data_IF_724354845397
#
_entry.id   IF_724354845397
#
_cell.length_a   1.000
_cell.length_b   1.000
_cell.length_c   1.000
_cell.angle_alpha   90.00
_cell.angle_beta   90.00
_cell.angle_gamma   90.00
#
_symmetry.space_group_name_H-M   'P 1'
#
loop_
_entity.id
_entity.type
_entity.pdbx_description
1 polymer ?
#
# COMPACT_ATOMS: atom_id res chain seq x y z
N UNK A 1 -5.23 -14.60 65.56
CA UNK A 1 -4.83 -13.17 64.98
C UNK A 1 -3.00 -13.68 64.21
N UNK A 2 -3.05 -14.03 63.35
CA UNK A 2 -1.17 -14.51 62.55
C UNK A 2 -0.99 -13.35 62.30
N UNK A 3 -0.03 -12.77 62.88
CA UNK A 3 1.16 -11.92 62.46
C UNK A 3 1.39 -12.27 60.95
N UNK A 4 1.07 -11.66 59.38
CA UNK A 4 2.03 -11.34 58.66
C UNK A 4 3.44 -11.22 59.04
N UNK A 5 4.02 -12.60 58.59
CA UNK A 5 5.74 -12.36 58.30
C UNK A 5 5.67 -11.41 57.33
N UNK A 6 6.86 -10.07 58.24
CA UNK A 6 7.53 -9.49 56.84
C UNK A 6 8.03 -10.03 56.19
N UNK A 7 7.94 -9.72 54.75
CA UNK A 7 9.13 -10.66 53.68
C UNK A 7 10.75 -9.74 54.24
N UNK A 8 11.54 -10.00 54.76
CA UNK A 8 12.64 -9.28 54.37
C UNK A 8 12.61 -8.55 52.96
N UNK A 9 13.41 -7.61 53.11
CA UNK A 9 13.56 -6.90 51.41
C UNK A 9 15.02 -7.78 51.12
N UNK A 10 14.64 -7.94 50.06
CA UNK A 10 15.71 -8.59 49.36
C UNK A 10 17.40 -7.60 49.15
N UNK A 11 17.77 -8.39 49.29
CA UNK A 11 19.47 -7.50 48.84
C UNK A 11 19.51 -7.11 47.63
N UNK A 12 20.69 -5.88 47.32
CA UNK A 12 20.75 -5.51 46.05
C UNK A 12 21.09 -6.55 44.95
N UNK A 13 22.09 -7.69 45.60
CA UNK A 13 22.42 -8.89 44.47
C UNK A 13 21.22 -10.00 44.36
N UNK A 14 20.56 -9.78 45.58
CA UNK A 14 19.02 -10.54 45.45
C UNK A 14 17.95 -10.36 44.42
N UNK A 15 17.83 -8.81 44.38
CA UNK A 15 16.87 -8.04 43.50
C UNK A 15 17.44 -8.38 41.98
N UNK A 16 18.99 -8.10 41.78
CA UNK A 16 19.61 -8.39 40.21
C UNK A 16 19.61 -9.80 39.53
N UNK A 17 19.56 -10.43 39.94
CA UNK A 17 18.88 -11.93 40.14
C UNK A 17 17.83 -12.42 39.78
N UNK A 18 16.79 -11.83 40.30
CA UNK A 18 16.00 -11.81 40.47
C UNK A 18 14.93 -10.65 38.48
N UNK A 19 15.75 -9.82 38.43
CA UNK A 19 15.71 -8.78 37.47
C UNK A 19 16.19 -9.87 36.28
N UNK A 20 17.01 -10.41 36.24
CA UNK A 20 17.89 -10.75 35.08
C UNK A 20 17.09 -12.73 34.98
N UNK A 21 17.33 -13.23 33.19
CA UNK A 21 16.21 -14.22 32.70
C UNK A 21 17.15 -15.07 32.66
N UNK A 22 16.63 -16.32 33.27
CA UNK A 22 17.28 -17.56 33.42
C UNK A 22 17.84 -17.81 31.84
N UNK A 23 19.38 -18.55 32.17
CA UNK A 23 19.87 -18.69 30.89
C UNK A 23 19.02 -20.10 29.45
N UNK A 24 18.05 -20.81 30.55
CA UNK A 24 17.38 -21.65 29.81
C UNK A 24 15.92 -20.87 29.20
N UNK A 25 15.72 -19.95 29.38
CA UNK A 25 14.74 -18.95 28.99
C UNK A 25 15.09 -18.29 27.96
N UNK A 26 16.35 -17.77 27.46
CA UNK A 26 16.96 -17.29 26.90
C UNK A 26 16.39 -17.49 24.75
N UNK A 27 15.92 -16.91 24.06
CA UNK A 27 15.18 -16.85 23.25
C UNK A 27 16.36 -17.12 22.17
N UNK A 28 17.44 -16.59 22.47
CA UNK A 28 18.96 -17.27 21.56
C UNK A 28 20.00 -16.19 22.53
N UNK A 29 21.06 -16.68 22.22
CA UNK A 29 22.54 -16.39 22.60
C UNK A 29 22.67 -15.00 22.42
N UNK A 30 23.47 -13.77 23.31
CA UNK A 30 23.92 -12.41 23.51
C UNK A 30 24.82 -12.66 22.89
N UNK A 31 25.47 -11.61 22.79
CA UNK A 31 27.25 -10.65 23.22
C UNK A 31 27.42 -10.99 24.55
N UNK A 32 28.51 -11.68 24.86
CA UNK A 32 29.00 -11.40 26.06
C UNK A 32 28.80 -10.40 27.03
N UNK A 33 28.82 -9.42 26.46
CA UNK A 33 28.38 -7.83 27.73
C UNK A 33 27.08 -7.39 27.50
N UNK A 34 26.48 -8.69 26.93
CA UNK A 34 24.88 -7.97 27.21
C UNK A 34 23.81 -9.17 27.66
N UNK A 35 22.67 -8.33 28.36
CA UNK A 35 22.07 -9.05 29.39
C UNK A 35 20.74 -9.69 28.67
N UNK A 36 19.90 -10.41 29.19
CA UNK A 36 19.02 -10.31 29.37
C UNK A 36 18.03 -9.86 30.63
N UNK A 37 17.59 -9.08 30.86
CA UNK A 37 16.13 -8.76 31.62
C UNK A 37 14.64 -8.86 31.11
N UNK A 38 13.84 -8.37 32.14
CA UNK A 38 12.54 -8.42 31.28
C UNK A 38 11.85 -6.65 31.15
N UNK A 39 10.55 -6.29 30.69
CA UNK A 39 10.72 -5.19 30.06
C UNK A 39 10.15 -4.61 31.81
N UNK A 40 9.55 -5.41 32.45
CA UNK A 40 8.79 -5.03 34.00
C UNK A 40 9.92 -3.97 34.56
N UNK A 41 11.36 -4.86 34.63
CA UNK A 41 12.55 -4.48 35.11
C UNK A 41 13.36 -3.51 34.49
N UNK A 42 14.11 -3.00 33.20
CA UNK A 42 14.12 -2.09 32.47
C UNK A 42 12.86 -0.58 32.40
N UNK A 43 11.71 -0.50 32.81
CA UNK A 43 11.03 0.88 32.30
C UNK A 43 10.96 1.06 34.26
N UNK A 44 10.61 2.55 33.95
CA UNK A 44 10.24 2.97 34.90
C UNK A 44 8.31 2.43 35.69
N UNK A 45 7.74 2.50 35.03
CA UNK A 45 6.56 1.84 35.03
C UNK A 45 5.35 1.37 33.28
N UNK A 46 5.01 0.25 33.78
CA UNK A 46 4.12 -0.10 32.57
C UNK A 46 2.16 0.43 33.39
N UNK A 47 1.54 1.13 32.61
CA UNK A 47 0.18 1.46 33.12
C UNK A 47 -0.97 1.22 31.63
N UNK A 48 -1.86 1.95 32.34
CA UNK A 48 -2.96 1.81 30.95
C UNK A 48 -4.11 2.66 32.02
N UNK A 49 -5.20 3.14 30.93
CA UNK A 49 -5.65 3.21 31.28
C UNK A 49 -7.13 3.25 33.19
N UNK A 50 -7.08 1.80 32.85
CA UNK A 50 -7.98 1.17 33.71
C UNK A 50 -7.02 1.34 35.17
N UNK A 51 -5.41 1.31 35.31
CA UNK A 51 -5.05 1.50 36.59
C UNK A 51 -5.50 2.85 36.81
N UNK A 52 -6.40 3.96 36.62
CA UNK A 52 -6.72 5.26 37.24
C UNK A 52 -8.46 4.29 38.57
N UNK A 53 -9.08 3.38 37.96
CA UNK A 53 -9.69 2.63 38.85
C UNK A 53 -10.69 1.68 38.11
N UNK A 54 -11.70 1.41 39.14
CA UNK A 54 -12.83 0.74 38.35
C UNK A 54 -13.77 0.89 37.34
N UNK A 55 -13.93 0.45 36.23
CA UNK A 55 -14.94 1.07 35.41
C UNK A 55 -15.98 1.67 35.55
N UNK A 56 -16.46 1.46 36.87
CA UNK A 56 -17.55 2.16 37.43
C UNK A 56 -17.29 3.74 37.93
N UNK A 57 -16.17 3.59 38.64
CA UNK A 57 -15.48 4.97 39.37
C UNK A 57 -14.74 5.38 38.17
N UNK A 58 -14.60 4.97 36.67
CA UNK A 58 -13.71 5.74 35.40
C UNK A 58 -14.80 6.19 35.27
N UNK A 59 -16.29 5.72 34.58
CA UNK A 59 -16.96 6.23 34.14
C UNK A 59 -17.95 7.30 35.01
N UNK A 60 -17.83 7.55 36.52
CA UNK A 60 -18.35 8.45 37.21
C UNK A 60 -17.45 10.02 36.92
N UNK A 61 -16.13 9.54 36.98
CA UNK A 61 -15.50 10.46 37.27
C UNK A 61 -14.77 11.45 35.76
N UNK A 62 -14.75 10.62 34.13
CA UNK A 62 -14.18 10.97 33.49
C UNK A 62 -15.08 11.43 32.15
N UNK A 63 -15.45 12.22 32.05
CA UNK A 63 -16.34 12.71 31.12
C UNK A 63 -15.64 12.93 29.86
N UNK A 64 -16.26 12.25 28.30
CA UNK A 64 -15.55 12.24 27.15
C UNK A 64 -15.72 13.21 26.30
N UNK A 65 -15.24 13.97 25.66
CA UNK A 65 -15.95 15.98 24.65
C UNK A 65 -15.59 15.15 23.54
N UNK A 66 -16.37 15.34 22.40
CA UNK A 66 -15.78 15.30 21.06
C UNK A 66 -15.35 16.71 20.70
N UNK A 67 -15.70 17.72 21.38
CA UNK A 67 -15.02 19.07 20.90
C UNK A 67 -13.69 19.11 22.02
N UNK A 68 -13.34 20.21 21.77
CA UNK A 68 -12.02 20.46 22.40
C UNK A 68 -11.75 20.54 23.82
N UNK A 69 -11.17 20.24 24.71
CA UNK A 69 -11.55 20.70 26.27
C UNK A 69 -10.19 20.52 27.02
N UNK A 70 -10.36 20.72 28.22
CA UNK A 70 -8.93 20.60 28.94
C UNK A 70 -7.81 19.67 28.45
N UNK A 71 -8.14 18.78 28.21
CA UNK A 71 -6.67 17.38 28.15
C UNK A 71 -7.22 16.12 26.95
N UNK A 72 -6.09 16.36 25.99
CA UNK A 72 -6.14 15.56 24.86
C UNK A 72 -6.54 14.24 25.46
N UNK A 73 -7.39 12.80 25.09
CA UNK A 73 -7.64 11.41 25.60
C UNK A 73 -6.52 11.25 24.16
N UNK A 74 -5.69 10.60 24.00
CA UNK A 74 -4.34 9.84 23.14
C UNK A 74 -4.87 8.58 22.81
N UNK A 75 -5.73 8.19 21.73
CA UNK A 75 -5.70 7.01 21.08
C UNK A 75 -5.29 6.33 20.40
N UNK A 76 -4.66 5.39 19.87
CA UNK A 76 -3.60 4.44 19.01
C UNK A 76 -4.18 4.86 17.33
N UNK A 77 -6.01 4.98 17.09
CA UNK A 77 -6.30 5.52 15.76
C UNK A 77 -5.77 7.08 15.61
N UNK A 78 -5.43 7.82 16.52
CA UNK A 78 -5.14 9.12 16.14
C UNK A 78 -3.82 9.33 15.68
N UNK A 79 -3.04 8.72 15.52
CA UNK A 79 -1.73 8.27 14.97
C UNK A 79 -2.08 7.80 13.36
N UNK A 80 -3.01 7.17 12.65
CA UNK A 80 -2.86 7.01 11.74
C UNK A 80 -3.48 8.09 10.88
N UNK A 81 -4.55 9.26 11.89
CA UNK A 81 -4.68 10.17 11.49
C UNK A 81 -4.15 11.61 11.36
N UNK A 82 -2.63 11.29 11.68
CA UNK A 82 -1.96 12.32 12.39
C UNK A 82 -2.59 13.44 13.11
N UNK A 83 -3.59 12.89 14.29
CA UNK A 83 -4.05 13.98 15.21
C UNK A 83 -4.65 14.90 14.52
N UNK A 84 -5.43 14.72 13.33
CA UNK A 84 -6.61 15.87 12.76
C UNK A 84 -7.91 15.42 12.66
N UNK A 85 -8.31 14.17 13.08
CA UNK A 85 -9.61 13.75 12.95
C UNK A 85 -9.88 12.80 14.25
N UNK A 86 -11.27 13.26 14.73
CA UNK A 86 -12.24 12.73 15.94
C UNK A 86 -11.40 12.20 17.21
N UNK A 87 -10.90 13.17 17.55
CA UNK A 87 -10.28 13.30 18.47
C UNK A 87 -11.19 13.65 19.37
N UNK A 88 -10.90 13.09 20.82
CA UNK A 88 -11.83 12.91 22.20
C UNK A 88 -10.68 13.98 23.43
N UNK A 89 -11.49 14.35 24.00
CA UNK A 89 -11.16 15.26 25.10
C UNK A 89 -11.61 15.22 26.66
N UNK A 90 -10.91 15.04 27.48
CA UNK A 90 -11.99 15.50 28.80
C UNK A 90 -11.83 16.80 29.28
N UNK A 91 -12.32 16.57 30.57
CA UNK A 91 -12.26 18.16 31.34
C UNK A 91 -11.52 18.30 32.56
N UNK A 92 -11.28 19.00 33.18
CA UNK A 92 -9.76 18.83 34.57
C UNK A 92 -10.04 17.85 35.35
N UNK A 93 -11.44 17.65 35.96
CA UNK A 93 -11.37 16.53 37.10
C UNK A 93 -11.33 15.48 36.16
N UNK A 94 -11.67 14.85 35.24
CA UNK A 94 -10.80 13.65 34.49
C UNK A 94 -10.22 13.94 33.81
N UNK A 95 -9.54 14.56 33.65
CA UNK A 95 -7.62 14.34 33.76
C UNK A 95 -7.17 14.49 34.96
N UNK A 96 -7.60 14.89 35.72
CA UNK A 96 -6.74 14.61 37.24
C UNK A 96 -7.16 13.41 37.67
N UNK A 97 -8.35 12.90 37.55
CA UNK A 97 -8.74 11.45 38.22
C UNK A 97 -7.65 10.79 37.26
N UNK A 98 -7.22 11.03 35.96
CA UNK A 98 -6.60 9.78 35.32
C UNK A 98 -4.77 9.82 35.59
N UNK A 99 -4.42 10.59 36.88
CA UNK A 99 -2.98 11.00 37.18
C UNK A 99 -1.85 9.62 37.02
N UNK A 100 -2.61 8.56 37.23
CA UNK A 100 -1.55 7.20 36.21
C UNK A 100 -1.34 7.08 35.10
N UNK A 101 -2.26 7.64 33.78
CA UNK A 101 -1.92 7.41 32.77
C UNK A 101 -2.10 8.73 32.17
N UNK A 102 -1.27 9.88 32.57
CA UNK A 102 -0.92 11.05 32.19
C UNK A 102 0.03 11.04 30.98
N UNK A 103 0.38 11.94 30.08
CA UNK A 103 1.28 11.92 28.86
C UNK A 103 1.49 13.11 28.93
N UNK A 104 3.35 13.23 28.71
CA UNK A 104 4.18 14.14 28.65
C UNK A 104 4.51 14.21 26.99
N UNK A 105 4.36 13.48 26.20
CA UNK A 105 4.98 13.64 24.74
C UNK A 105 6.50 12.63 25.07
N UNK A 106 6.71 12.10 24.14
CA UNK A 106 7.97 10.68 24.23
C UNK A 106 7.49 9.54 24.46
N UNK A 107 6.45 9.00 25.48
CA UNK A 107 6.23 7.46 25.99
C UNK A 107 5.75 7.14 24.52
N UNK A 108 6.03 5.80 25.09
CA UNK A 108 5.42 4.56 24.04
C UNK A 108 4.05 4.43 24.47
N UNK A 109 3.23 4.06 23.58
CA UNK A 109 2.02 3.58 23.87
C UNK A 109 1.58 2.62 22.61
N UNK A 110 1.45 1.52 23.43
CA UNK A 110 1.00 0.06 22.64
C UNK A 110 -0.43 0.02 22.60
N UNK A 111 -1.06 -0.58 20.88
CA UNK A 111 -2.47 -0.91 21.27
C UNK A 111 -2.33 -2.62 21.99
N UNK A 112 -3.11 -2.85 22.71
CA UNK A 112 -3.25 -3.93 23.27
C UNK A 112 -4.38 -4.72 23.21
N UNK A 113 -5.81 -3.73 22.49
CA UNK A 113 -6.94 -4.76 21.89
C UNK A 113 -6.74 -4.63 20.79
N UNK A 114 -7.57 -5.48 19.86
CA UNK A 114 -7.95 -5.60 18.68
C UNK A 114 -6.68 -5.59 17.36
N UNK A 115 -5.91 -4.05 17.56
CA UNK A 115 -4.46 -4.08 16.47
C UNK A 115 -3.64 -4.18 17.52
N UNK A 116 -3.09 -5.46 18.04
CA UNK A 116 -2.17 -5.82 19.05
C UNK A 116 -0.73 -5.65 17.97
N UNK A 117 0.25 -5.02 18.79
CA UNK A 117 1.69 -5.21 17.77
C UNK A 117 1.91 -3.71 17.43
N UNK A 118 0.86 -2.97 17.71
CA UNK A 118 1.11 -1.35 17.34
C UNK A 118 1.76 -0.83 18.00
N UNK A 119 2.77 -0.11 17.80
CA UNK A 119 3.65 0.58 19.26
C UNK A 119 3.75 2.24 18.34
N UNK A 120 3.49 2.85 19.01
CA UNK A 120 3.36 4.58 18.81
C UNK A 120 4.67 5.27 20.02
N UNK A 121 4.87 6.18 19.40
CA UNK A 121 5.54 7.13 20.14
C UNK A 121 4.67 8.41 19.96
N UNK A 122 4.42 9.15 21.79
CA UNK A 122 3.68 10.23 21.88
C UNK A 122 4.28 11.61 21.15
N UNK A 123 3.55 12.14 20.57
CA UNK A 123 4.15 13.37 20.18
C UNK A 123 4.46 14.53 20.80
N UNK A 124 4.96 15.19 21.39
CA UNK A 124 4.87 16.83 22.02
C UNK A 124 4.03 17.49 21.30
N UNK A 125 2.51 17.67 22.74
CA UNK A 125 2.01 18.74 22.12
C UNK A 125 1.71 20.07 23.22
N UNK A 126 1.64 21.10 23.25
CA UNK A 126 1.42 22.33 23.99
C UNK A 126 0.05 21.87 24.60
N UNK A 127 0.06 21.31 25.63
CA UNK A 127 -1.88 20.73 26.26
C UNK A 127 -1.63 19.69 26.99
N UNK A 128 -1.99 19.74 27.61
CA UNK A 128 -2.33 17.91 28.70
C UNK A 128 -2.74 17.10 28.01
N UNK A 129 -2.41 16.33 28.26
CA UNK A 129 -2.89 14.71 27.80
C UNK A 129 -2.46 14.02 28.31
N UNK A 130 -3.87 12.65 28.16
CA UNK A 130 -4.30 11.12 28.91
C UNK A 130 -3.94 10.02 28.25
N UNK A 131 -3.83 9.09 28.50
CA UNK A 131 -3.80 8.37 27.95
C UNK A 131 -5.47 7.34 27.75
N UNK A 132 -5.77 7.30 26.47
CA UNK A 132 -7.59 6.73 26.10
C UNK A 132 -7.15 5.01 26.70
N UNK A 133 -8.37 4.55 26.45
CA UNK A 133 -9.20 3.07 27.13
C UNK A 133 -8.71 2.18 25.51
N UNK A 134 -8.29 1.13 25.68
CA UNK A 134 -7.56 0.07 24.53
C UNK A 134 -6.46 0.42 24.49
N UNK A 135 -5.26 1.26 25.31
CA UNK A 135 -3.78 1.50 25.46
C UNK A 135 -2.77 0.70 26.22
N UNK A 136 -1.75 0.48 26.38
CA UNK A 136 -1.04 0.17 27.12
C UNK A 136 0.19 1.25 27.01
N UNK A 137 0.92 2.06 28.21
CA UNK A 137 1.88 3.10 28.19
C UNK A 137 2.83 2.58 28.68
N UNK A 138 3.76 2.51 28.07
CA UNK A 138 5.22 2.09 28.75
C UNK A 138 6.04 3.56 29.12
N UNK A 139 6.79 3.89 30.09
CA UNK A 139 7.47 4.85 30.21
C UNK A 139 8.89 4.36 30.73
N UNK A 140 9.97 5.08 30.22
CA UNK A 140 11.21 4.55 30.43
C UNK A 140 11.54 5.98 31.49
N UNK A 141 12.99 5.37 32.17
CA UNK A 141 13.35 6.27 32.87
C UNK A 141 14.33 7.65 32.23
N UNK A 142 14.95 7.04 30.88
CA UNK A 142 15.51 8.29 29.98
C UNK A 142 14.89 8.00 28.75
N UNK A 143 15.04 8.69 27.67
CA UNK A 143 14.65 9.44 26.83
C UNK A 143 15.41 8.64 25.75
N UNK A 144 16.65 7.68 25.92
CA UNK A 144 17.19 6.88 25.23
C UNK A 144 17.11 5.50 25.31
N UNK A 145 16.25 5.11 26.06
CA UNK A 145 14.94 4.21 26.65
C UNK A 145 13.96 4.04 26.02
N UNK A 146 13.45 4.94 25.75
CA UNK A 146 12.37 4.69 24.58
C UNK A 146 12.82 4.10 23.45
N UNK A 147 13.85 5.03 22.52
CA UNK A 147 14.19 4.38 21.32
C UNK A 147 14.37 2.95 21.09
N UNK A 148 15.58 2.32 22.05
CA UNK A 148 16.04 1.36 22.19
C UNK A 148 14.45 0.17 22.36
N UNK A 149 13.51 0.96 23.46
CA UNK A 149 12.36 0.10 23.73
C UNK A 149 11.32 -0.57 22.13
N UNK A 150 11.80 1.03 21.83
CA UNK A 150 10.82 1.43 20.67
C UNK A 150 11.00 0.60 19.61
N UNK A 151 12.47 0.41 19.18
CA UNK A 151 13.10 -0.25 18.17
C UNK A 151 12.81 -1.53 18.42
N UNK A 152 12.65 -2.18 19.74
CA UNK A 152 12.65 -3.92 20.24
C UNK A 152 11.08 -4.14 19.48
N UNK A 153 10.12 -3.84 20.53
CA UNK A 153 8.99 -3.89 19.91
C UNK A 153 8.36 -3.70 18.68
N UNK A 154 9.14 -2.99 18.07
CA UNK A 154 8.93 -3.18 16.52
C UNK A 154 9.76 -4.41 15.24
N UNK A 155 10.73 -4.81 16.57
CA UNK A 155 11.68 -5.98 15.54
C UNK A 155 10.73 -6.99 15.29
N UNK A 156 11.51 -8.16 14.99
CA UNK A 156 10.36 -9.58 14.54
C UNK A 156 10.79 -10.24 15.89
N UNK A 157 11.61 -9.71 16.92
CA UNK A 157 11.77 -10.65 18.46
C UNK A 157 10.27 -10.40 19.31
N UNK A 158 10.75 -8.82 19.15
CA UNK A 158 9.59 -7.94 20.01
C UNK A 158 8.47 -8.57 19.53
N UNK A 159 7.92 -8.32 18.44
CA UNK A 159 6.73 -8.76 18.05
C UNK A 159 6.43 -10.17 18.39
N UNK A 160 7.48 -11.62 18.01
CA UNK A 160 6.43 -12.68 18.54
C UNK A 160 6.28 -12.98 19.83
N UNK A 161 7.25 -12.02 20.63
CA UNK A 161 6.92 -12.13 22.03
C UNK A 161 5.68 -11.30 22.29
N UNK A 162 5.23 -9.90 22.12
CA UNK A 162 4.18 -9.29 21.98
C UNK A 162 3.30 -10.85 21.89
N UNK A 163 2.90 -11.35 20.76
CA UNK A 163 2.63 -12.53 20.05
C UNK A 163 2.24 -13.45 21.30
N UNK A 164 3.32 -14.13 21.75
CA UNK A 164 3.27 -15.04 22.65
C UNK A 164 1.91 -14.81 24.17
N UNK A 165 2.10 -13.30 24.43
CA UNK A 165 1.41 -13.30 25.71
C UNK A 165 0.10 -12.63 25.27
N UNK A 166 -0.26 -12.42 23.64
CA UNK A 166 -1.76 -12.36 23.15
C UNK A 166 -2.95 -13.46 23.14
N UNK A 167 -3.85 -13.27 24.11
CA UNK A 167 -5.05 -14.19 23.67
C UNK A 167 -6.13 -13.23 23.67
N UNK A 168 -6.84 -14.39 22.82
CA UNK A 168 -7.99 -14.33 22.51
C UNK A 168 -8.24 -14.66 20.43
N UNK A 169 -8.94 -15.26 20.07
CA UNK A 169 -9.33 -15.58 18.88
C UNK A 169 -9.90 -14.34 17.58
N UNK A 170 -11.16 -14.20 18.29
CA UNK A 170 -11.91 -12.99 17.69
C UNK A 170 -11.80 -11.12 17.93
N UNK A 171 -10.74 -11.51 19.17
CA UNK A 171 -10.11 -10.25 19.40
C UNK A 171 -9.20 -9.87 20.45
N UNK A 172 -8.12 -10.29 20.01
CA UNK A 172 -6.93 -10.44 20.23
C UNK A 172 -6.38 -9.33 21.40
N UNK A 173 -6.02 -9.53 22.41
CA UNK A 173 -5.20 -9.15 23.60
C UNK A 173 -4.47 -9.09 24.41
N UNK A 174 -3.71 -8.51 25.10
CA UNK A 174 -2.86 -8.73 26.03
C UNK A 174 -2.85 -7.49 27.20
N UNK A 175 -2.28 -7.92 28.46
CA UNK A 175 -2.59 -7.29 29.39
C UNK A 175 -1.02 -6.38 30.10
N UNK A 176 -1.39 -5.31 30.93
CA UNK A 176 0.14 -4.29 30.94
C UNK A 176 1.20 -5.58 32.11
N UNK A 177 0.58 -6.83 32.86
CA UNK A 177 1.00 -7.71 33.76
C UNK A 177 1.73 -7.94 32.57
N UNK A 178 1.20 -9.18 31.56
CA UNK A 178 1.92 -10.02 30.88
C UNK A 178 2.89 -8.79 29.99
N UNK A 179 2.72 -7.95 29.57
CA UNK A 179 3.99 -6.97 29.27
C UNK A 179 5.04 -6.78 29.88
N UNK A 180 5.16 -6.72 30.92
CA UNK A 180 6.19 -6.57 31.80
C UNK A 180 7.32 -8.00 31.71
N UNK A 181 6.49 -9.02 31.93
CA UNK A 181 7.36 -10.30 31.62
C UNK A 181 7.84 -10.76 30.17
N UNK A 182 7.63 -9.96 29.78
CA UNK A 182 8.47 -10.18 27.97
C UNK A 182 9.97 -9.90 28.24
N UNK A 183 11.08 -10.58 27.95
CA UNK A 183 11.92 -10.92 27.68
C UNK A 183 12.73 -10.00 26.84
N UNK A 184 13.45 -8.61 27.60
CA UNK A 184 14.36 -7.74 26.59
C UNK A 184 15.57 -7.89 26.23
N UNK A 185 16.62 -7.96 25.30
CA UNK A 185 17.82 -8.14 25.35
C UNK A 185 18.27 -6.74 25.97
N UNK A 186 19.33 -5.95 26.83
CA UNK A 186 20.13 -5.22 26.93
C UNK A 186 21.36 -4.91 26.73
N UNK A 187 21.90 -4.30 25.83
CA UNK A 187 23.46 -3.73 25.48
C UNK A 187 24.01 -2.96 26.18
N UNK A 188 25.03 -2.84 26.93
CA UNK A 188 25.87 -1.34 27.23
C UNK A 188 25.54 -0.21 26.74
N UNK A 189 25.53 0.33 27.39
CA UNK A 189 24.66 2.04 27.25
C UNK A 189 25.21 3.00 26.14
N UNK A 190 26.56 2.59 26.07
CA UNK A 190 27.07 3.42 24.67
C UNK A 190 26.77 2.19 23.48
N UNK A 191 26.53 1.22 23.29
CA UNK A 191 25.94 0.38 22.59
C UNK A 191 24.72 0.30 21.61
N UNK A 192 23.87 0.40 22.77
CA UNK A 192 22.39 0.96 22.53
C UNK A 192 22.74 2.17 21.76
N UNK A 193 22.99 3.12 22.20
CA UNK A 193 23.55 4.47 21.23
C UNK A 193 23.71 4.43 19.71
N UNK A 194 24.89 3.44 19.95
CA UNK A 194 25.36 3.17 18.12
C UNK A 194 24.60 2.35 17.72
N UNK A 195 23.70 1.28 18.14
CA UNK A 195 22.64 0.26 17.65
C UNK A 195 21.69 1.30 16.81
N UNK A 196 20.95 2.21 17.75
CA UNK A 196 19.87 2.91 17.62
C UNK A 196 20.35 4.13 16.49
N UNK A 197 21.28 4.46 16.11
CA UNK A 197 21.85 5.50 15.43
C UNK A 197 22.34 4.44 13.92
N UNK A 198 22.54 3.88 14.20
CA UNK A 198 22.88 2.43 13.03
C UNK A 198 21.54 2.44 12.39
N UNK A 199 20.59 1.45 13.12
CA UNK A 199 18.96 1.53 12.26
C UNK A 199 18.59 2.74 11.83
N UNK A 200 18.40 4.20 12.50
CA UNK A 200 18.12 5.10 12.30
C UNK A 200 18.61 5.66 10.54
N UNK A 201 20.03 5.80 10.79
CA UNK A 201 20.71 5.77 9.42
C UNK A 201 20.40 4.90 8.33
N UNK A 202 20.21 3.32 8.90
CA UNK A 202 19.94 2.78 7.54
C UNK A 202 18.35 2.83 6.91
N UNK A 203 17.64 3.29 8.23
CA UNK A 203 16.33 3.16 7.89
C UNK A 203 15.93 4.52 6.50
N UNK A 204 16.75 5.64 7.43
CA UNK A 204 16.62 6.99 6.43
C UNK A 204 16.70 6.33 5.08
N UNK A 205 18.23 5.66 4.56
CA UNK A 205 18.68 5.40 3.48
C UNK A 205 17.30 4.51 2.83
N UNK A 206 16.61 3.97 2.99
CA UNK A 206 15.68 3.01 2.68
C UNK A 206 14.18 3.54 2.70
N UNK A 207 13.62 4.68 3.57
CA UNK A 207 12.72 5.27 3.76
C UNK A 207 12.90 6.51 2.10
N UNK A 208 14.03 7.37 1.84
CA UNK A 208 14.76 7.47 0.54
C UNK A 208 14.50 6.65 -0.65
N UNK A 209 14.39 5.63 -0.82
CA UNK A 209 14.51 4.72 -1.90
C UNK A 209 13.27 4.21 -1.71
N UNK A 210 12.83 4.50 -0.76
CA UNK A 210 11.19 3.83 -0.78
C UNK A 210 9.89 5.11 -1.69
N UNK A 211 10.58 6.04 -1.01
CA UNK A 211 9.93 7.54 -1.57
C UNK A 211 10.45 7.63 -3.48
N UNK A 212 11.65 7.10 -3.79
CA UNK A 212 11.68 7.03 -5.11
C UNK A 212 10.97 5.83 -6.04
N UNK A 213 11.42 4.88 -5.48
CA UNK A 213 10.18 3.80 -6.17
C UNK A 213 8.70 4.11 -5.82
N UNK A 214 8.35 4.86 -5.06
CA UNK A 214 6.87 5.12 -5.31
C UNK A 214 6.66 6.51 -6.53
N UNK A 215 7.34 7.36 -6.50
CA UNK A 215 7.44 8.32 -7.56
C UNK A 215 7.63 7.36 -8.84
N UNK A 216 7.90 6.32 -8.70
CA UNK A 216 8.44 6.05 -10.15
C UNK A 216 6.91 4.78 -10.02
N UNK A 217 6.49 4.56 -9.19
CA UNK A 217 5.01 3.78 -9.76
C UNK A 217 3.47 4.73 -9.90
N UNK A 218 3.51 6.27 -9.24
CA UNK A 218 2.97 6.81 -9.58
C UNK A 218 2.77 7.85 -10.62
N UNK A 219 3.96 7.94 -11.07
CA UNK A 219 4.22 8.41 -12.42
C UNK A 219 4.02 7.51 -13.60
N UNK A 220 3.74 6.45 -13.49
CA UNK A 220 3.56 5.72 -14.81
C UNK A 220 2.71 6.08 -15.50
N UNK A 221 1.10 6.10 -15.15
CA UNK A 221 0.05 7.20 -16.38
C UNK A 221 0.51 8.23 -16.76
N UNK A 222 0.89 9.15 -16.19
CA UNK A 222 1.38 10.05 -16.54
C UNK A 222 2.95 10.21 -17.63
N UNK A 223 3.82 9.35 -17.30
CA UNK A 223 4.57 9.01 -18.50
C UNK A 223 4.21 8.38 -19.78
N UNK A 224 2.95 7.30 -19.57
CA UNK A 224 2.38 6.53 -20.63
C UNK A 224 1.49 7.39 -21.51
N UNK A 225 0.71 8.29 -20.44
CA UNK A 225 0.22 9.52 -21.72
C UNK A 225 0.70 10.56 -21.83
N UNK A 226 2.13 10.81 -21.63
CA UNK A 226 3.11 11.71 -22.27
C UNK A 226 3.60 11.21 -23.40
N UNK A 227 4.01 9.89 -23.59
CA UNK A 227 4.86 9.39 -24.81
C UNK A 227 3.34 8.80 -25.79
N UNK A 228 2.10 8.70 -25.64
CA UNK A 228 1.38 8.68 -26.38
C UNK A 228 0.91 9.80 -26.89
N UNK A 229 1.11 11.05 -26.25
CA UNK A 229 1.02 12.50 -26.59
C UNK A 229 2.06 12.90 -27.73
N UNK A 230 3.52 12.26 -27.53
CA UNK A 230 4.18 12.47 -28.32
C UNK A 230 4.05 11.70 -29.46
N UNK A 231 3.26 10.60 -29.44
CA UNK A 231 3.29 9.90 -30.88
C UNK A 231 2.27 10.20 -31.62
N UNK A 232 1.31 11.15 -31.21
CA UNK A 232 0.06 11.41 -31.92
C UNK A 232 0.35 12.86 -32.14
N UNK A 233 1.06 13.32 -31.80
CA UNK A 233 1.32 14.80 -32.26
C UNK A 233 3.09 14.37 -33.42
N UNK A 234 3.23 13.57 -33.78
CA UNK A 234 4.41 13.69 -34.73
C UNK A 234 5.77 13.76 -33.53
N UNK A 235 6.13 14.27 -32.29
CA UNK A 235 7.20 14.15 -32.07
C UNK A 235 7.95 13.15 -31.56
N UNK A 236 6.89 11.94 -31.54
CA UNK A 236 8.12 10.27 -31.37
C UNK A 236 8.96 9.84 -32.68
N UNK A 237 8.78 10.39 -33.56
CA UNK A 237 9.15 10.38 -35.10
C UNK A 237 9.58 11.34 -35.92
N UNK A 238 10.13 12.33 -34.78
CA UNK A 238 10.37 13.43 -35.58
C UNK A 238 12.10 13.28 -36.56
N UNK A 239 12.73 12.36 -35.65
CA UNK A 239 14.29 12.77 -36.23
C UNK A 239 13.68 11.50 -37.35
N UNK A 240 13.03 10.21 -37.31
CA UNK A 240 12.72 9.31 -38.70
C UNK A 240 12.30 10.06 -39.40
N UNK A 241 11.41 11.01 -39.60
CA UNK A 241 10.95 12.31 -40.48
C UNK A 241 12.11 13.05 -41.26
N UNK A 242 12.79 13.42 -40.51
CA UNK A 242 14.43 14.47 -40.42
C UNK A 242 15.06 13.49 -41.56
N UNK A 243 15.75 12.40 -41.20
CA UNK A 243 16.46 11.56 -42.00
C UNK A 243 16.19 11.18 -43.57
N UNK A 244 14.68 10.96 -43.52
CA UNK A 244 14.05 10.89 -44.89
C UNK A 244 13.42 11.90 -45.55
N UNK A 245 13.98 13.76 -45.11
CA UNK A 245 13.42 14.45 -45.79
C UNK A 245 11.83 14.58 -45.91
N UNK A 246 10.82 14.20 -45.23
CA UNK A 246 9.03 14.38 -44.47
C UNK A 246 8.89 14.95 -43.53
N UNK A 247 8.11 16.07 -44.17
CA UNK A 247 7.68 16.96 -43.24
C UNK A 247 6.45 16.19 -42.62
N UNK A 248 5.91 17.09 -41.72
CA UNK A 248 4.42 16.54 -41.22
C UNK A 248 3.30 16.89 -42.24
N UNK A 249 3.42 17.52 -43.42
CA UNK A 249 2.71 17.32 -44.87
C UNK A 249 2.23 16.22 -45.11
N UNK A 250 3.17 15.47 -44.39
CA UNK A 250 2.74 13.75 -44.82
C UNK A 250 1.73 13.14 -43.71
N UNK A 251 1.22 13.66 -42.64
CA UNK A 251 0.47 13.66 -41.72
C UNK A 251 -1.25 14.11 -42.36
N UNK A 252 -2.50 13.51 -42.65
CA UNK A 252 -3.21 13.50 -42.74
C UNK A 252 -4.66 13.67 -42.00
N UNK A 253 -5.08 14.79 -41.18
CA UNK A 253 -6.27 14.95 -40.70
C UNK A 253 -7.90 14.15 -41.13
N UNK A 254 -8.03 12.69 -40.59
CA UNK A 254 -9.18 11.99 -41.50
C UNK A 254 -10.17 12.07 -40.19
N UNK A 255 -10.98 11.19 -40.54
CA UNK A 255 -12.04 10.53 -39.11
C UNK A 255 -11.91 9.15 -39.41
N UNK A 256 -12.62 8.52 -38.08
CA UNK A 256 -11.80 6.94 -38.18
C UNK A 256 -13.20 6.74 -38.89
N UNK A 257 -14.06 6.91 -39.42
CA UNK A 257 -14.77 6.26 -40.52
C UNK A 257 -14.19 5.68 -41.48
N UNK A 258 -13.64 7.31 -42.26
CA UNK A 258 -13.06 7.63 -43.41
C UNK A 258 -11.54 5.86 -43.65
N UNK A 259 -10.78 6.02 -42.35
CA UNK A 259 -10.09 4.54 -42.40
C UNK A 259 -10.19 3.43 -42.11
N UNK A 260 -11.14 3.27 -41.57
CA UNK A 260 -11.93 1.78 -41.48
C UNK A 260 -12.80 1.50 -42.77
N UNK A 261 -12.41 0.37 -42.70
CA UNK A 261 -13.75 -0.35 -43.97
C UNK A 261 -15.08 -0.35 -43.56
N UNK A 262 -14.97 -0.64 -42.06
CA UNK A 262 -16.52 -0.27 -41.52
C UNK A 262 -16.52 -0.35 -39.73
N UNK A 263 -17.00 0.88 -39.02
CA UNK A 263 -17.83 0.77 -37.36
C UNK A 263 -18.71 -0.11 -37.92
N UNK A 264 -19.26 -1.04 -36.67
CA UNK A 264 -20.18 -1.71 -36.39
C UNK A 264 -20.25 -1.96 -34.73
N UNK A 265 -21.57 -2.00 -34.12
CA UNK A 265 -21.46 -2.78 -33.07
C UNK A 265 -21.79 -4.04 -33.00
N UNK A 266 -21.73 -4.64 -31.69
CA UNK A 266 -22.04 -6.36 -31.63
C UNK A 266 -23.04 -6.72 -31.10
N UNK A 267 -23.70 -7.63 -30.42
CA UNK A 267 -24.83 -7.81 -30.28
C UNK A 267 -25.52 -6.69 -29.15
N UNK A 268 -26.17 -5.90 -28.75
CA UNK A 268 -27.03 -4.94 -28.14
C UNK A 268 -28.22 -5.79 -27.96
N UNK A 269 -29.43 -6.42 -28.53
CA UNK A 269 -30.72 -6.94 -28.27
C UNK A 269 -30.71 -8.00 -27.25
N UNK A 270 -30.96 -8.08 -25.82
CA UNK A 270 -31.57 -9.36 -25.29
C UNK A 270 -29.77 -10.53 -26.26
N UNK A 271 -28.53 -10.20 -25.68
CA UNK A 271 -27.55 -11.51 -25.99
C UNK A 271 -28.03 -12.47 -25.49
N UNK A 272 -28.48 -12.41 -24.09
CA UNK A 272 -28.58 -13.56 -22.85
C UNK A 272 -29.50 -14.58 -23.24
N UNK A 273 -30.61 -14.06 -24.25
CA UNK A 273 -31.25 -15.16 -25.11
C UNK A 273 -30.55 -16.63 -25.62
N UNK A 274 -29.25 -16.08 -26.12
CA UNK A 274 -28.36 -16.75 -26.52
C UNK A 274 -27.51 -17.55 -25.86
N UNK A 275 -27.61 -17.50 -24.56
CA UNK A 275 -26.44 -17.86 -23.69
C UNK A 275 -25.98 -19.17 -23.31
N UNK A 276 -25.09 -19.96 -23.49
CA UNK A 276 -25.26 -21.56 -22.90
C UNK A 276 -24.21 -22.08 -22.44
N UNK A 277 -23.76 -23.04 -21.28
CA UNK A 277 -22.35 -23.37 -20.90
C UNK A 277 -21.63 -23.38 -21.88
N UNK A 278 -20.28 -22.99 -21.38
CA UNK A 278 -19.00 -23.24 -21.93
C UNK A 278 -18.58 -24.25 -23.09
N UNK A 279 -19.18 -25.69 -22.74
CA UNK A 279 -18.98 -26.60 -23.47
C UNK A 279 -19.99 -27.14 -24.72
N UNK A 280 -21.13 -26.02 -25.05
CA UNK A 280 -21.94 -26.17 -25.97
C UNK A 280 -22.26 -24.82 -26.88
N UNK A 281 -20.81 -23.70 -26.56
CA UNK A 281 -21.14 -22.78 -27.30
C UNK A 281 -19.75 -22.03 -28.06
N UNK A 282 -19.80 -20.86 -28.51
CA UNK A 282 -18.68 -20.09 -28.94
C UNK A 282 -18.80 -19.34 -28.00
N UNK A 283 -17.09 -18.67 -27.34
CA UNK A 283 -17.02 -17.80 -26.57
C UNK A 283 -17.48 -15.82 -27.03
N UNK A 284 -18.10 -15.33 -26.53
CA UNK A 284 -17.93 -13.81 -26.85
C UNK A 284 -17.33 -12.53 -26.27
N UNK A 285 -17.25 -11.89 -26.33
CA UNK A 285 -16.04 -10.55 -25.87
C UNK A 285 -17.51 -9.69 -25.01
N UNK A 286 -17.09 -9.19 -24.46
CA UNK A 286 -17.52 -8.35 -23.15
C UNK A 286 -17.05 -7.09 -22.95
N UNK A 287 -17.44 -6.02 -22.24
CA UNK A 287 -16.49 -4.92 -21.90
C UNK A 287 -15.59 -5.01 -21.10
N UNK A 288 -15.93 -6.42 -20.29
CA UNK A 288 -14.77 -7.41 -19.41
C UNK A 288 -13.70 -7.74 -19.69
N UNK A 289 -13.49 -7.89 -21.31
CA UNK A 289 -12.65 -8.59 -21.84
C UNK A 289 -11.38 -7.66 -22.69
N UNK A 290 -11.80 -6.73 -22.68
CA UNK A 290 -11.09 -5.66 -23.66
C UNK A 290 -10.58 -4.71 -22.21
N UNK A 291 -9.48 -4.58 -22.18
CA UNK A 291 -8.46 -3.76 -21.71
C UNK A 291 -7.68 -3.12 -22.80
N UNK A 292 -6.48 -1.53 -21.95
CA UNK A 292 -6.15 -0.62 -23.05
C UNK A 292 -5.10 -2.19 -23.72
N UNK A 293 -5.19 -2.32 -25.03
CA UNK A 293 -4.18 -2.63 -25.74
C UNK A 293 -3.95 -4.19 -25.24
N UNK A 294 -4.94 -4.72 -25.08
CA UNK A 294 -4.89 -6.05 -24.14
C UNK A 294 -6.11 -6.98 -24.15
N UNK A 295 -6.34 -8.39 -24.15
CA UNK A 295 -7.88 -8.72 -23.71
C UNK A 295 -7.19 -9.74 -22.84
N UNK A 296 -8.30 -9.32 -21.50
CA UNK A 296 -8.09 -10.39 -20.73
C UNK A 296 -8.97 -11.79 -20.80
N UNK A 297 -8.40 -12.83 -20.81
CA UNK A 297 -8.81 -13.97 -21.47
C UNK A 297 -9.74 -14.30 -20.24
N UNK A 298 -10.68 -14.53 -19.38
CA UNK A 298 -11.35 -14.83 -18.02
C UNK A 298 -13.11 -14.47 -18.32
N UNK A 299 -13.20 -15.14 -17.84
CA UNK A 299 -15.05 -14.71 -17.65
C UNK A 299 -15.81 -14.71 -18.67
N UNK A 300 -15.70 -15.47 -19.85
CA UNK A 300 -16.43 -15.75 -20.99
C UNK A 300 -17.72 -16.20 -20.94
N UNK A 301 -18.78 -15.62 -22.02
CA UNK A 301 -19.94 -15.94 -21.95
C UNK A 301 -19.92 -16.67 -23.23
N UNK A 302 -20.67 -17.64 -23.75
CA UNK A 302 -20.84 -18.80 -24.87
C UNK A 302 -22.00 -18.42 -25.13
N UNK A 303 -22.10 -18.36 -26.83
CA UNK A 303 -23.54 -18.56 -27.63
C UNK A 303 -23.43 -19.38 -28.31
N UNK A 304 -24.75 -20.03 -28.31
CA UNK A 304 -25.22 -20.85 -29.36
C UNK A 304 -25.03 -20.81 -30.63
N UNK A 305 -25.37 -21.88 -31.32
CA UNK A 305 -25.11 -22.01 -32.63
C UNK A 305 -26.42 -21.01 -33.61
N UNK A 306 -27.16 -20.91 -33.10
CA UNK A 306 -28.35 -19.83 -33.41
C UNK A 306 -28.06 -18.38 -32.89
N UNK A 307 -27.81 -18.07 -32.55
CA UNK A 307 -27.34 -16.95 -31.78
C UNK A 307 -25.51 -16.54 -32.49
N UNK A 308 -24.54 -17.31 -32.90
CA UNK A 308 -23.52 -16.87 -33.80
C UNK A 308 -24.23 -16.50 -35.25
N UNK A 309 -25.18 -17.57 -35.91
CA UNK A 309 -25.84 -17.34 -37.10
C UNK A 309 -26.75 -16.19 -37.14
N UNK A 310 -27.65 -15.74 -36.07
CA UNK A 310 -28.50 -14.96 -36.14
C UNK A 310 -27.55 -12.95 -35.74
N UNK A 311 -25.85 -13.09 -35.42
CA UNK A 311 -25.50 -12.25 -35.12
C UNK A 311 -24.15 -12.21 -35.49
N UNK A 312 -24.01 -12.43 -37.09
CA UNK A 312 -23.29 -12.89 -38.33
C UNK A 312 -22.39 -11.57 -38.36
N UNK A 313 -22.95 -10.66 -38.44
CA UNK A 313 -22.48 -8.71 -38.73
C UNK A 313 -21.78 -8.53 -37.08
N UNK A 314 -21.51 -9.35 -35.86
CA UNK A 314 -20.83 -8.89 -34.63
C UNK A 314 -19.53 -10.14 -34.89
N UNK A 315 -19.36 -10.84 -35.43
CA UNK A 315 -18.82 -11.47 -35.64
C UNK A 315 -17.15 -10.46 -35.73
N UNK A 316 -16.06 -11.09 -34.53
CA UNK A 316 -14.59 -9.92 -34.88
C UNK A 316 -13.94 -11.03 -35.49
N UNK A 317 -12.76 -10.32 -36.45
CA UNK A 317 -11.76 -10.87 -36.59
C UNK A 317 -10.26 -10.52 -36.49
N UNK A 318 -9.47 -11.29 -36.50
CA UNK A 318 -8.32 -11.00 -36.62
C UNK A 318 -7.48 -9.88 -37.05
N UNK A 319 -7.10 -8.57 -36.26
CA UNK A 319 -6.89 -7.07 -36.67
C UNK A 319 -8.11 -6.06 -36.69
N UNK A 320 -9.28 -6.97 -36.01
CA UNK A 320 -10.35 -5.95 -35.82
C UNK A 320 -9.89 -5.48 -34.30
N UNK A 321 -10.18 -4.06 -34.00
CA UNK A 321 -9.95 -3.10 -32.78
C UNK A 321 -11.81 -2.61 -32.36
N UNK A 322 -11.41 -3.69 -30.87
CA UNK A 322 -12.81 -3.65 -30.33
C UNK A 322 -12.25 -2.44 -29.67
N UNK A 323 -13.83 -1.80 -29.20
CA UNK A 323 -13.98 -0.26 -28.66
C UNK A 323 -14.70 -0.46 -27.21
N UNK A 324 -14.93 -0.32 -26.19
CA UNK A 324 -15.56 -0.27 -24.97
C UNK A 324 -16.71 0.84 -25.50
N UNK A 325 -17.67 0.41 -24.78
CA UNK A 325 -18.99 1.75 -25.18
C UNK A 325 -19.78 2.09 -23.85
N UNK A 326 -19.51 1.23 -22.96
CA UNK A 326 -20.15 1.49 -21.58
C UNK A 326 -19.39 1.25 -20.32
N UNK A 327 -19.13 1.56 -19.35
CA UNK A 327 -18.06 1.86 -18.35
C UNK A 327 -17.23 2.67 -18.25
N UNK A 328 -16.17 2.15 -18.89
CA UNK A 328 -14.77 2.84 -19.51
C UNK A 328 -15.17 2.80 -21.01
N UNK A 329 -15.89 3.94 -21.46
CA UNK A 329 -16.10 3.82 -22.93
C UNK A 329 -14.90 4.67 -23.51
N UNK A 330 -14.28 3.72 -24.68
CA UNK A 330 -12.87 4.33 -25.45
C UNK A 330 -11.91 3.10 -25.19
N UNK A 331 -11.92 2.56 -24.08
CA UNK A 331 -10.38 1.50 -23.71
C UNK A 331 -10.41 0.54 -25.16
N UNK A 332 -9.96 0.42 -25.36
CA UNK A 332 -9.61 -0.27 -27.26
C UNK A 332 -8.11 -1.28 -26.97
N UNK A 333 -8.56 -2.50 -27.98
CA UNK A 333 -7.44 -3.47 -27.83
C UNK A 333 -8.06 -4.40 -29.67
N UNK A 334 -6.80 -4.55 -30.10
CA UNK A 334 -6.56 -5.27 -31.10
C UNK A 334 -7.01 -7.26 -31.16
N UNK A 335 -8.20 -7.37 -31.81
CA UNK A 335 -8.12 -9.46 -32.47
C UNK A 335 -7.07 -9.66 -32.31
N UNK A 336 -6.37 -10.65 -32.02
CA UNK A 336 -5.26 -11.17 -32.14
C UNK A 336 -5.94 -12.28 -32.74
N UNK A 337 -5.01 -13.29 -33.68
CA UNK A 337 -5.43 -14.95 -34.28
C UNK A 337 -6.23 -15.82 -33.70
N UNK A 338 -5.72 -16.42 -32.36
CA UNK A 338 -6.45 -16.89 -31.51
C UNK A 338 -7.97 -17.20 -31.21
N UNK A 339 -8.43 -15.60 -31.40
CA UNK A 339 -9.68 -15.16 -30.97
C UNK A 339 -10.53 -14.96 -32.68
N UNK A 340 -10.73 -14.97 -33.01
CA UNK A 340 -10.90 -15.14 -34.71
C UNK A 340 -11.67 -15.70 -34.82
N UNK A 341 -12.84 -15.33 -35.03
CA UNK A 341 -14.60 -15.85 -35.38
C UNK A 341 -15.16 -15.83 -33.70
N UNK A 342 -14.79 -15.38 -33.20
CA UNK A 342 -15.23 -14.85 -31.47
C UNK A 342 -16.40 -13.61 -31.97
N UNK A 343 -17.72 -13.60 -31.13
CA UNK A 343 -18.51 -12.45 -31.35
C UNK A 343 -18.21 -11.61 -30.51
N UNK A 344 -18.98 -10.91 -30.45
CA UNK A 344 -18.72 -9.42 -29.66
C UNK A 344 -20.39 -8.87 -29.00
N UNK A 345 -20.35 -8.04 -27.86
CA UNK A 345 -21.48 -8.62 -27.09
C UNK A 345 -21.39 -6.85 -26.44
N UNK A 346 -21.85 -5.79 -27.11
CA UNK A 346 -22.06 -4.33 -26.79
C UNK A 346 -21.05 -3.63 -26.58
N UNK A 347 -20.35 -4.10 -27.37
CA UNK A 347 -18.97 -3.58 -28.19
C UNK A 347 -19.07 -3.16 -29.28
N UNK A 348 -17.82 -1.43 -29.66
CA UNK A 348 -17.65 -1.15 -31.18
C UNK A 348 -16.95 -2.17 -31.70
N UNK A 349 -17.32 -2.41 -32.79
CA UNK A 349 -15.96 -3.33 -33.75
C UNK A 349 -15.86 -2.28 -35.04
N UNK A 350 -14.34 -2.13 -34.80
CA UNK A 350 -13.58 -0.99 -36.10
C UNK A 350 -12.74 -2.24 -36.61
N UNK A 351 -12.81 -2.07 -38.21
CA UNK A 351 -12.10 -2.98 -38.88
C UNK A 351 -11.45 -2.12 -39.77
N UNK A 352 -9.93 -1.98 -39.47
CA UNK A 352 -9.07 -1.07 -40.12
C UNK A 352 -9.05 -1.42 -41.80
N UNK A 353 -9.13 -0.19 -42.32
CA UNK A 353 -8.33 -0.23 -43.74
C UNK A 353 -6.93 -0.25 -44.15
N UNK A 354 -6.67 -2.19 -43.97
CA UNK A 354 -4.80 -2.17 -43.91
C UNK A 354 -3.89 -1.16 -44.73
N UNK A 355 -4.77 -0.89 -46.13
CA UNK A 355 -3.95 0.38 -46.87
C UNK A 355 -3.83 1.71 -46.16
N UNK A 356 -4.67 2.12 -45.37
CA UNK A 356 -4.63 3.21 -44.73
C UNK A 356 -4.05 3.50 -43.10
N UNK A 357 -4.80 2.37 -42.68
CA UNK A 357 -4.34 2.37 -41.00
C UNK A 357 -3.89 1.39 -40.69
N UNK A 358 -2.80 0.74 -39.80
CA UNK A 358 -2.44 -0.03 -38.87
C UNK A 358 -3.48 -0.70 -37.64
N UNK A 359 -3.79 -1.55 -37.65
CA UNK A 359 -4.92 -2.19 -36.54
C UNK A 359 -4.51 -1.35 -35.10
N UNK A 360 -2.58 -1.58 -34.72
CA UNK A 360 -2.47 -1.26 -33.55
C UNK A 360 -2.02 0.22 -33.35
N UNK A 361 -1.90 1.04 -34.52
CA UNK A 361 -1.71 1.96 -34.48
C UNK A 361 -3.56 3.58 -34.19
N UNK A 362 -4.55 2.62 -34.86
CA UNK A 362 -5.75 3.05 -34.28
C UNK A 362 -5.74 2.67 -32.42
N UNK A 363 -5.78 1.20 -32.36
CA UNK A 363 -5.95 1.10 -30.86
C UNK A 363 -5.14 1.84 -30.08
N UNK A 364 -4.23 1.88 -29.92
CA UNK A 364 -3.25 3.18 -29.32
C UNK A 364 -3.90 4.60 -29.24
N UNK A 365 -3.68 5.03 -30.79
CA UNK A 365 -4.86 6.38 -30.71
C UNK A 365 -5.87 6.25 -29.92
N UNK A 366 -7.09 5.43 -30.05
CA UNK A 366 -8.19 5.43 -29.20
C UNK A 366 -7.99 5.38 -27.66
N UNK A 367 -6.70 4.90 -26.92
CA UNK A 367 -6.91 4.55 -25.54
C UNK A 367 -5.50 5.66 -25.28
N UNK A 368 -5.16 6.57 -26.07
CA UNK A 368 -4.45 8.32 -25.79
C UNK A 368 -5.06 9.08 -25.20
N UNK A 369 -5.03 10.24 -24.51
CA UNK A 369 -4.97 11.31 -24.12
C UNK A 369 -5.69 11.97 -24.92
N UNK A 370 -5.48 12.13 -26.27
CA UNK A 370 -5.99 12.62 -27.42
C UNK A 370 -7.10 12.50 -28.18
N UNK A 371 -7.30 10.64 -28.32
CA UNK A 371 -8.43 9.96 -28.32
C UNK A 371 -9.68 10.02 -27.32
N UNK A 372 -9.24 9.60 -26.44
CA UNK A 372 -10.24 9.84 -24.99
C UNK A 372 -10.53 11.15 -25.10
N UNK A 373 -10.09 12.45 -25.17
CA UNK A 373 -10.74 13.48 -25.00
C UNK A 373 -11.69 13.90 -26.35
N UNK A 374 -11.42 13.07 -27.55
CA UNK A 374 -12.08 13.87 -28.11
C UNK A 374 -13.72 12.62 -28.10
N UNK A 375 -13.58 11.23 -27.46
CA UNK A 375 -14.89 10.93 -26.90
C UNK A 375 -15.81 11.18 -25.78
N UNK A 376 -14.91 12.23 -25.12
CA UNK A 376 -15.40 13.27 -23.81
C UNK A 376 -16.35 14.44 -24.55
N UNK A 377 -15.63 14.75 -25.97
CA UNK A 377 -16.74 16.18 -26.31
C UNK A 377 -17.59 15.60 -26.92
N UNK A 378 -17.46 14.58 -27.69
CA UNK A 378 -18.59 13.45 -28.47
C UNK A 378 -20.06 13.01 -27.20
N UNK A 379 -19.67 13.31 -26.38
CA UNK A 379 -20.62 12.98 -25.31
C UNK A 379 -21.22 13.96 -24.79
N UNK A 380 -20.94 15.35 -24.38
CA UNK A 380 -21.43 16.91 -23.99
C UNK A 380 -22.54 16.96 -25.47
N UNK A 381 -22.34 16.56 -26.53
CA UNK A 381 -22.83 17.30 -27.56
C UNK A 381 -24.60 16.45 -27.52
N UNK A 382 -24.62 15.58 -27.02
CA UNK A 382 -26.22 14.64 -26.75
C UNK A 382 -26.02 14.05 -25.51
N UNK A 383 -27.12 13.65 -25.08
CA UNK A 383 -27.48 13.42 -23.95
C UNK A 383 -27.84 11.70 -24.11
N UNK A 384 -26.54 11.27 -24.07
CA UNK A 384 -26.44 9.97 -24.42
C UNK A 384 -25.76 9.25 -23.43
N UNK A 385 -26.73 7.99 -22.45
CA UNK A 385 -25.46 7.32 -21.92
C UNK A 385 -24.43 6.57 -22.22
N UNK A 386 -23.98 5.86 -23.48
CA UNK A 386 -23.61 5.01 -24.36
C UNK A 386 -22.86 5.72 -25.18
N UNK A 387 -21.34 5.66 -25.37
CA UNK A 387 -20.39 5.83 -26.60
C UNK A 387 -20.87 5.21 -27.68
N UNK A 388 -21.45 5.41 -28.95
CA UNK A 388 -22.09 5.35 -30.16
C UNK A 388 -20.98 4.77 -31.24
N UNK A 389 -21.89 4.23 -32.56
CA UNK A 389 -21.14 3.61 -33.79
C UNK A 389 -20.63 5.18 -34.36
N UNK A 390 -21.68 6.39 -34.56
CA UNK A 390 -21.62 7.54 -35.50
C UNK A 390 -20.33 8.27 -34.31
N UNK A 391 -20.75 8.46 -33.39
CA UNK A 391 -19.70 8.93 -32.18
C UNK A 391 -18.14 8.53 -32.58
N UNK A 392 -18.00 7.57 -32.61
CA UNK A 392 -16.81 6.85 -33.15
C UNK A 392 -16.21 6.99 -33.99
N UNK A 393 -17.24 6.43 -35.23
CA UNK A 393 -16.95 7.18 -36.82
C UNK A 393 -16.64 8.44 -37.13
N UNK A 394 -16.79 9.46 -36.05
CA UNK A 394 -16.64 10.99 -36.51
C UNK A 394 -15.49 11.44 -35.59
N UNK A 395 -14.80 10.32 -34.94
CA UNK A 395 -13.89 11.15 -34.19
C UNK A 395 -12.19 11.10 -35.35
N UNK A 396 -11.83 12.75 -35.31
CA UNK A 396 -10.90 13.04 -35.84
C UNK A 396 -9.44 12.02 -35.64
N UNK A 397 -8.66 11.53 -36.68
CA UNK A 397 -7.68 11.12 -36.25
C UNK A 397 -5.95 11.42 -37.44
N UNK A 398 -4.94 11.95 -36.72
CA UNK A 398 -4.14 12.15 -37.95
C UNK A 398 -3.18 10.78 -38.28
N UNK A 399 -3.42 10.77 -39.80
CA UNK A 399 -2.36 9.81 -40.09
C UNK A 399 -1.24 9.72 -40.85
N UNK A 400 -0.70 9.36 -40.59
CA UNK A 400 1.00 9.38 -41.16
C UNK A 400 1.20 8.42 -42.16
N UNK A 401 1.92 8.15 -43.15
CA UNK A 401 2.24 7.28 -43.47
C UNK A 401 2.27 5.59 -43.16
N UNK A 402 1.85 4.53 -43.74
CA UNK A 402 2.10 3.39 -42.99
C UNK A 402 3.84 3.06 -42.54
N UNK A 403 4.68 3.31 -43.44
CA UNK A 403 5.82 3.47 -42.88
C UNK A 403 6.22 4.07 -41.37
N UNK A 404 5.52 5.17 -41.47
CA UNK A 404 5.48 5.56 -40.07
C UNK A 404 4.73 5.12 -39.16
N UNK A 405 3.74 4.74 -39.63
CA UNK A 405 2.49 4.27 -38.52
C UNK A 405 3.72 3.02 -37.68
N UNK A 406 4.03 2.01 -38.69
CA UNK A 406 5.12 0.68 -38.29
C UNK A 406 5.92 1.05 -37.41
N UNK A 407 6.61 2.33 -37.59
CA UNK A 407 7.87 2.78 -36.24
C UNK A 407 6.92 3.54 -35.09
N UNK A 408 6.21 4.04 -35.29
CA UNK A 408 5.27 4.98 -34.10
C UNK A 408 4.97 3.34 -32.96
N UNK A 409 4.19 2.34 -33.74
CA UNK A 409 3.71 1.38 -33.06
C UNK A 409 4.85 0.52 -32.12
N UNK A 410 6.11 0.19 -33.35
CA UNK A 410 7.18 -0.62 -32.61
C UNK A 410 7.44 0.21 -31.57
N UNK A 411 7.73 1.55 -31.64
CA UNK A 411 8.50 1.86 -30.36
C UNK A 411 7.83 2.60 -29.34
N UNK A 412 6.38 2.61 -29.93
CA UNK A 412 5.60 2.74 -28.16
C UNK A 412 5.40 1.26 -27.33
N UNK A 413 5.49 0.06 -28.85
CA UNK A 413 5.48 -0.96 -28.03
C UNK A 413 6.98 -1.83 -26.97
N UNK A 414 7.99 -1.19 -27.47
CA UNK A 414 9.34 -0.94 -27.19
C UNK A 414 9.20 -0.47 -25.39
N UNK A 415 9.06 1.47 -25.60
CA UNK A 415 8.51 1.89 -24.58
C UNK A 415 7.70 1.59 -23.53
N UNK A 416 6.60 0.74 -23.95
CA UNK A 416 5.69 0.97 -22.87
C UNK A 416 6.02 -0.60 -21.96
N UNK A 417 6.71 -1.72 -22.65
CA UNK A 417 7.57 -2.57 -22.07
C UNK A 417 8.47 -2.52 -21.18
N UNK A 418 9.45 -1.17 -21.20
CA UNK A 418 10.43 -0.74 -20.81
C UNK A 418 9.63 0.15 -19.51
N UNK A 419 9.14 0.63 -19.67
CA UNK A 419 8.04 1.67 -18.43
C UNK A 419 7.41 0.45 -17.78
N UNK A 420 6.59 -0.71 -18.31
CA UNK A 420 6.24 -1.74 -17.28
C UNK A 420 7.37 -2.70 -16.50
N UNK A 421 8.16 -2.70 -17.39
CA UNK A 421 9.57 -3.22 -16.22
C UNK A 421 9.94 -2.68 -15.34
N UNK A 422 9.96 -0.84 -15.24
CA UNK A 422 10.27 -0.33 -14.44
C UNK A 422 9.54 -0.23 -13.29
N UNK A 423 8.16 0.28 -13.75
CA UNK A 423 7.06 -0.39 -12.49
C UNK A 423 7.18 -1.19 -11.49
N UNK A 424 7.30 -2.63 -12.51
CA UNK A 424 7.66 -3.73 -11.45
C UNK A 424 8.33 -3.82 -10.96
N UNK A 425 9.63 -3.41 -11.39
CA UNK A 425 11.33 -3.35 -10.14
C UNK A 425 10.89 -2.41 -9.13
N UNK A 426 10.24 -1.01 -9.61
CA UNK A 426 10.42 -0.29 -8.52
C UNK A 426 9.12 -0.79 -7.51
N UNK A 427 7.73 -1.80 -7.88
CA UNK A 427 6.95 -2.37 -7.04
C UNK A 427 7.53 -3.18 -6.14
N UNK A 428 8.57 -4.11 -6.84
CA UNK A 428 9.84 -5.37 -5.65
C UNK A 428 10.35 -4.49 -4.91
N UNK A 429 10.71 -3.82 -5.11
CA UNK A 429 11.73 -2.91 -4.51
C UNK A 429 11.07 -2.40 -3.02
N UNK A 430 9.58 -2.02 -3.57
CA UNK A 430 8.94 -1.63 -2.62
C UNK A 430 8.76 -2.39 -1.46
N UNK A 431 8.24 -3.64 -1.68
CA UNK A 431 8.46 -4.89 -1.15
C UNK A 431 9.45 -5.53 -0.48
N UNK A 432 10.69 -5.48 -0.79
CA UNK A 432 12.25 -5.54 0.10
C UNK A 432 12.52 -4.47 0.53
N UNK A 433 11.91 -3.32 0.62
CA UNK A 433 12.26 -2.33 1.91
C UNK A 433 11.66 -2.66 3.47
N UNK A 434 10.13 -3.29 3.45
CA UNK A 434 10.38 -3.74 4.36
C UNK A 434 10.68 -4.89 5.06
N UNK A 435 10.99 -5.75 4.00
CA UNK A 435 11.54 -7.04 4.66
C UNK A 435 13.42 -6.66 5.32
N UNK A 436 13.15 -5.63 4.28
CA UNK A 436 15.10 -5.44 5.00
C UNK A 436 14.65 -5.02 6.34
N UNK A 437 14.05 -3.74 6.83
CA UNK A 437 13.95 -3.13 7.74
C UNK A 437 13.67 -4.45 8.63
N UNK A 438 12.70 -5.41 8.77
CA UNK A 438 12.25 -6.29 9.56
C UNK A 438 13.85 -6.84 10.11
N UNK A 439 14.66 -7.55 8.46
CA UNK A 439 15.72 -7.61 8.72
C UNK A 439 16.59 -7.41 9.84
N UNK A 440 17.33 -5.48 9.37
CA UNK A 440 18.08 -5.10 10.46
C UNK A 440 17.78 -5.10 11.76
N UNK A 441 16.52 -4.90 12.16
CA UNK A 441 15.92 -4.85 13.73
C UNK A 441 16.54 -5.98 14.01
N UNK A 442 15.67 -7.66 13.70
CA UNK A 442 16.45 -8.60 14.21
C UNK A 442 17.47 -9.00 14.51
N UNK A 443 18.55 -8.02 13.20
CA UNK A 443 19.80 -8.35 13.76
C UNK A 443 20.27 -7.63 14.64
N UNK A 444 20.00 -6.22 15.08
CA UNK A 444 20.14 -5.26 15.55
C UNK A 444 19.86 -6.07 17.16
N UNK A 445 18.89 -6.84 17.77
CA UNK A 445 18.56 -7.17 18.36
C UNK A 445 19.22 -8.54 19.07
N UNK A 446 19.96 -9.17 18.16
CA UNK A 446 21.20 -10.27 18.25
C UNK A 446 22.36 -9.87 18.28
N UNK A 447 22.69 -8.49 18.62
CA UNK A 447 24.14 -7.73 18.26
C UNK A 447 24.75 -7.83 17.19
N UNK A 448 24.04 -8.23 16.10
CA UNK A 448 24.84 -8.76 14.83
C UNK A 448 24.68 -7.39 13.91
N UNK A 449 25.01 -6.43 14.26
CA UNK A 449 25.51 -5.04 13.41
C UNK A 449 26.39 -4.27 13.29
N UNK A 450 27.38 -5.27 13.94
CA UNK A 450 28.71 -4.93 13.96
C UNK A 450 29.13 -3.54 14.94
N UNK A 451 28.19 -3.22 16.54
CA UNK A 451 28.37 -2.35 17.41
C UNK A 451 29.14 -2.69 18.47
N UNK A 452 28.82 -3.84 18.41
CA UNK A 452 29.72 -4.04 19.86
C UNK A 452 31.00 -4.31 20.28
N UNK A 453 31.41 -3.71 21.64
CA UNK A 453 32.68 -3.75 21.98
C UNK A 453 32.70 -4.45 23.19
N UNK A 454 33.67 -5.37 22.95
CA UNK A 454 33.78 -6.46 24.00
C UNK A 454 34.14 -5.99 25.36
N UNK A 455 34.58 -4.68 24.96
CA UNK A 455 36.06 -3.63 26.44
C UNK A 455 35.14 -3.03 27.10
N UNK A 456 33.56 -2.65 26.37
CA UNK A 456 32.59 -2.31 27.16
C UNK A 456 32.41 -2.68 28.88
N UNK A 457 31.88 -2.17 29.99
CA UNK A 457 31.31 -2.41 30.67
C UNK A 457 30.22 -3.11 30.59
N UNK A 458 29.92 -4.56 30.97
CA UNK A 458 28.87 -4.74 30.71
C UNK A 458 27.15 -4.34 31.04
N UNK A 459 26.25 -5.03 30.61
CA UNK A 459 24.97 -4.02 30.67
C UNK A 459 23.80 -5.08 32.26
N UNK A 460 24.99 -5.43 32.69
CA UNK A 460 24.50 -6.05 33.80
C UNK A 460 24.64 -4.92 34.99
N UNK A 461 26.23 -4.27 34.76
CA UNK A 461 26.35 -2.62 36.10
C UNK A 461 25.08 -1.55 35.67
N UNK A 462 24.65 -1.65 34.22
CA UNK A 462 23.74 -0.43 33.94
C UNK A 462 22.12 -1.24 34.44
N UNK A 463 21.44 -2.44 34.67
CA UNK A 463 20.70 -2.90 35.49
C UNK A 463 20.95 -2.81 36.46
N UNK A 464 22.09 -3.28 37.11
CA UNK A 464 21.91 -2.67 38.63
C UNK A 464 21.73 -1.03 39.08
N UNK A 465 21.99 -0.41 38.51
CA UNK A 465 22.14 1.21 38.36
C UNK A 465 20.41 1.36 38.60
N UNK A 466 19.24 0.82 37.93
CA UNK A 466 18.03 1.22 37.32
C UNK A 466 17.03 0.18 38.66
N UNK A 467 17.34 -0.66 39.20
CA UNK A 467 16.59 -1.87 39.94
C UNK A 467 17.09 -1.35 41.19
#
# INVERSE_FOLDING_TARGET
MARAKKEAALTPEERLQAALVPDWEWPYKLPENWCWTRIGNYVDYVTDYVANGSFASLKANVSIFKDENYALMVKTQDFANGFTKSLTYTDKHGYDFLSKSTLHGGELILSNIGSVGKVFRVPYFDRPMTLASNSVMVKCYNSRDYDWMYYFLLSPIGFEELKSITTGTAVPKFNKTDLKTIPLPVPPLAEQQRIVDRIESLFAKLDEAKEKAQAMVDSFETRKAAILHKAFTGELTAKWREERGVGMESWHLRTIGEVCENVKVGIVIKPSQYYVPQNEGTPAFRSANVRECRIDDFDWVYLNEKGMKDNRRSIVHTGDVLVVRSGNPGTACVVPERFDGYNAIDILIAVPNKKIIISDYLCYYTNSPLGKKTIEIGKRGIALTHFNVKGFSQMSINIPTIPEQVVIVRTLGVLFAQEQQAKEAAEAVLDQIDLMKKSILARAFRGELGTNDPSEESAVELLKQII
#
